data_IF_224388669324
#
_entry.id   IF_224388669324
#
_cell.length_a   1.000
_cell.length_b   1.000
_cell.length_c   1.000
_cell.angle_alpha   90.00
_cell.angle_beta   90.00
_cell.angle_gamma   90.00
#
_symmetry.space_group_name_H-M   'P 1'
#
loop_
_entity.id
_entity.type
_entity.pdbx_description
1 polymer ?
#
# COMPACT_ATOMS: atom_id res chain seq x y z
N UNK A 1 28.04 -17.73 20.45
CA UNK A 1 27.41 -16.55 20.81
C UNK A 1 27.16 -15.63 19.73
N UNK A 2 25.34 -15.09 19.68
CA UNK A 2 25.56 -14.38 18.25
C UNK A 2 26.14 -13.31 18.96
N UNK A 3 26.79 -12.57 19.91
CA UNK A 3 27.31 -11.06 20.07
C UNK A 3 28.98 -11.46 19.83
N UNK A 4 29.24 -12.68 19.29
CA UNK A 4 30.79 -12.71 18.84
C UNK A 4 30.62 -12.48 17.35
N UNK A 5 29.75 -12.48 16.65
CA UNK A 5 29.53 -11.82 15.53
C UNK A 5 29.93 -10.40 14.72
N UNK A 6 30.43 -10.30 14.50
CA UNK A 6 31.30 -8.88 14.49
C UNK A 6 30.64 -8.77 12.23
N UNK A 7 28.97 -8.13 12.35
CA UNK A 7 28.59 -8.34 11.28
C UNK A 7 28.46 -6.69 10.60
N UNK A 8 29.00 -6.33 9.38
CA UNK A 8 28.80 -5.29 9.24
C UNK A 8 27.87 -5.06 8.20
N UNK A 9 27.78 -3.44 8.28
CA UNK A 9 26.76 -3.14 7.18
C UNK A 9 27.17 -3.46 5.69
N UNK A 10 28.24 -3.68 4.69
CA UNK A 10 28.47 -4.37 3.80
C UNK A 10 28.67 -5.95 3.37
N UNK A 11 28.32 -6.34 4.40
CA UNK A 11 28.67 -7.85 4.26
C UNK A 11 26.78 -8.69 4.07
N UNK A 12 27.40 -9.08 2.95
CA UNK A 12 26.17 -10.53 2.20
C UNK A 12 24.89 -10.61 3.75
N UNK A 13 23.71 -10.34 3.13
CA UNK A 13 22.58 -10.42 3.83
C UNK A 13 21.72 -11.94 3.87
N UNK A 14 21.19 -11.53 2.01
CA UNK A 14 21.16 -12.88 1.40
C UNK A 14 21.17 -12.62 0.24
N UNK A 15 20.82 -13.66 -0.77
CA UNK A 15 20.64 -13.65 -2.02
C UNK A 15 19.34 -13.71 -2.45
N UNK A 16 18.50 -12.83 -3.68
CA UNK A 16 17.07 -13.50 -4.17
C UNK A 16 17.19 -13.63 -5.78
N UNK A 17 16.81 -14.45 -5.69
CA UNK A 17 16.71 -14.93 -7.40
C UNK A 17 15.78 -14.13 -8.19
N UNK A 18 15.97 -13.72 -9.38
CA UNK A 18 15.30 -13.47 -10.27
C UNK A 18 15.08 -13.75 -11.74
N UNK A 19 14.55 -13.53 -12.20
CA UNK A 19 14.37 -14.56 -13.80
C UNK A 19 15.20 -14.41 -14.83
N UNK A 20 15.88 -13.37 -14.57
CA UNK A 20 16.68 -12.63 -15.45
C UNK A 20 16.23 -11.95 -16.89
N UNK A 21 16.83 -11.24 -17.59
CA UNK A 21 15.97 -10.91 -19.04
C UNK A 21 16.16 -11.84 -20.05
N UNK A 22 17.06 -12.88 -19.97
CA UNK A 22 17.66 -13.89 -21.03
C UNK A 22 17.15 -15.47 -20.32
N UNK A 23 16.15 -15.54 -19.92
CA UNK A 23 15.83 -16.58 -19.06
C UNK A 23 16.52 -17.35 -18.23
N UNK A 24 17.74 -17.18 -17.99
CA UNK A 24 18.26 -17.66 -16.78
C UNK A 24 18.23 -16.87 -15.74
N UNK A 25 18.21 -17.78 -14.36
CA UNK A 25 17.89 -16.98 -13.10
C UNK A 25 19.74 -16.18 -12.61
N UNK A 26 19.33 -14.85 -12.06
CA UNK A 26 20.66 -14.30 -11.54
C UNK A 26 20.17 -14.32 -10.08
N UNK A 27 21.08 -14.63 -9.27
CA UNK A 27 20.91 -14.13 -7.97
C UNK A 27 21.60 -12.70 -7.73
N UNK A 28 20.65 -11.87 -7.04
CA UNK A 28 21.01 -10.79 -6.38
C UNK A 28 21.25 -10.65 -4.96
N UNK A 29 22.25 -10.24 -4.99
CA UNK A 29 23.34 -9.92 -3.65
C UNK A 29 22.96 -8.72 -2.56
N UNK A 30 22.65 -8.93 -1.84
CA UNK A 30 21.40 -8.15 -0.70
C UNK A 30 22.67 -7.66 0.63
N UNK A 31 23.06 -6.79 0.54
CA UNK A 31 23.86 -6.31 1.88
C UNK A 31 23.07 -5.84 2.99
N UNK A 32 23.40 -6.11 4.36
CA UNK A 32 22.83 -5.96 5.50
C UNK A 32 22.67 -4.20 5.56
N UNK A 33 23.82 -3.43 5.03
CA UNK A 33 23.49 -2.05 5.04
C UNK A 33 22.33 -1.21 3.82
N UNK A 34 22.17 -2.37 2.84
CA UNK A 34 20.90 -1.69 1.80
C UNK A 34 19.48 -2.22 2.43
N UNK A 35 19.05 -3.38 3.04
CA UNK A 35 18.14 -3.58 3.39
C UNK A 35 18.22 -2.86 4.44
N UNK A 36 18.85 -2.51 5.87
CA UNK A 36 19.00 -1.04 6.29
C UNK A 36 18.38 -0.05 6.53
N UNK A 37 19.17 0.79 5.57
CA UNK A 37 18.70 2.19 4.43
C UNK A 37 17.50 2.28 4.09
N UNK A 38 16.58 0.72 3.35
CA UNK A 38 14.99 0.98 2.91
C UNK A 38 14.59 0.97 4.42
N UNK A 39 14.95 0.19 5.55
CA UNK A 39 14.05 0.13 6.72
C UNK A 39 13.90 1.70 7.20
N UNK A 40 15.01 1.96 7.27
CA UNK A 40 15.09 3.41 7.50
C UNK A 40 14.51 4.38 7.16
N UNK A 41 14.52 4.49 5.54
CA UNK A 41 13.20 5.47 4.78
C UNK A 41 12.05 5.46 4.65
N UNK A 42 11.63 3.51 4.78
CA UNK A 42 10.50 3.25 4.78
C UNK A 42 10.02 3.73 6.57
N UNK A 43 10.44 3.64 7.69
CA UNK A 43 9.95 4.38 8.99
C UNK A 43 9.95 6.03 8.96
N UNK A 44 11.16 6.54 8.01
CA UNK A 44 10.55 8.21 7.36
C UNK A 44 9.43 8.14 6.58
N UNK A 45 9.49 7.55 6.48
CA UNK A 45 7.56 7.86 5.67
C UNK A 45 6.15 7.35 6.16
N UNK A 46 6.46 6.05 6.89
CA UNK A 46 5.50 5.15 7.88
C UNK A 46 5.15 6.17 9.49
N UNK A 47 6.44 6.46 9.68
CA UNK A 47 5.90 7.18 11.29
C UNK A 47 5.07 8.29 11.21
N UNK A 48 4.72 9.45 10.28
CA UNK A 48 4.60 10.31 9.93
C UNK A 48 2.65 10.07 9.59
N UNK A 49 1.99 8.86 9.83
CA UNK A 49 0.69 8.13 9.95
C UNK A 49 0.10 7.31 10.50
N UNK A 50 1.23 6.32 10.86
CA UNK A 50 0.76 4.81 11.60
C UNK A 50 0.80 5.10 12.89
N UNK A 51 0.25 4.21 13.59
CA UNK A 51 -0.19 4.03 15.01
C UNK A 51 1.43 3.82 15.94
N UNK A 52 1.35 3.30 17.28
CA UNK A 52 2.25 2.74 17.89
C UNK A 52 1.77 1.45 17.56
N UNK A 53 2.82 0.64 17.43
CA UNK A 53 2.60 -0.93 17.10
C UNK A 53 1.67 -0.93 16.31
N UNK A 54 1.87 -0.91 15.01
CA UNK A 54 0.79 -0.81 13.72
C UNK A 54 0.28 -2.10 13.44
N UNK A 55 -0.68 -2.13 12.77
CA UNK A 55 -1.17 -3.87 12.16
C UNK A 55 -1.11 -3.70 10.57
N UNK A 56 -0.01 -4.59 10.21
CA UNK A 56 0.33 -5.00 9.19
C UNK A 56 -0.25 -6.47 8.75
N UNK A 57 -1.40 -6.62 7.58
CA UNK A 57 -1.61 -7.98 6.85
C UNK A 57 -0.50 -8.00 6.06
N UNK A 58 0.23 -9.24 5.91
CA UNK A 58 0.70 -9.79 4.66
C UNK A 58 0.43 -11.00 4.33
N UNK A 59 0.63 -11.12 2.96
CA UNK A 59 0.42 -11.92 1.85
C UNK A 59 1.28 -12.45 0.26
N UNK A 60 1.80 -11.37 0.34
CA UNK A 60 3.07 -11.77 -0.54
C UNK A 60 4.32 -12.67 -0.59
N UNK A 61 4.86 -13.00 -1.38
CA UNK A 61 5.93 -14.07 -1.11
C UNK A 61 7.17 -14.02 -0.38
N UNK A 62 7.60 -13.57 0.68
CA UNK A 62 8.87 -13.68 1.36
C UNK A 62 10.14 -13.88 0.30
N UNK A 63 9.87 -14.85 -0.65
CA UNK A 63 10.93 -15.29 -1.50
C UNK A 63 11.43 -13.81 -2.39
N UNK A 64 10.56 -13.20 -2.60
CA UNK A 64 10.04 -11.61 -3.54
C UNK A 64 11.14 -10.58 -2.47
N UNK A 65 12.43 -9.99 -2.91
CA UNK A 65 12.68 -8.68 -2.21
C UNK A 65 11.57 -7.63 -1.69
N UNK A 66 10.46 -7.40 -2.18
CA UNK A 66 9.70 -6.66 -1.56
C UNK A 66 9.08 -6.65 -0.38
N UNK A 67 8.46 -7.94 0.00
CA UNK A 67 7.92 -8.49 1.16
C UNK A 67 8.96 -9.25 1.69
N UNK A 68 10.11 -9.30 1.17
CA UNK A 68 11.68 -9.34 2.48
C UNK A 68 11.65 -8.31 3.23
N UNK A 69 11.94 -7.22 2.54
CA UNK A 69 12.21 -6.29 3.23
C UNK A 69 11.55 -5.43 4.08
N UNK A 70 9.86 -5.61 3.71
CA UNK A 70 8.69 -5.23 4.77
C UNK A 70 8.45 -5.59 5.95
N UNK A 71 9.00 -7.29 6.09
CA UNK A 71 8.94 -7.79 7.01
C UNK A 71 10.05 -7.14 8.20
N UNK A 72 11.44 -6.86 7.50
CA UNK A 72 12.33 -5.94 8.29
C UNK A 72 11.71 -4.29 8.71
N UNK A 73 10.74 -3.48 7.69
CA UNK A 73 10.52 -2.55 8.08
C UNK A 73 9.30 -3.06 9.29
N UNK A 74 8.53 -4.29 9.25
CA UNK A 74 7.13 -4.59 10.14
C UNK A 74 8.11 -4.27 11.15
N UNK A 75 9.60 -5.02 11.90
CA UNK A 75 10.51 -5.32 12.73
C UNK A 75 10.52 -3.87 13.11
N UNK A 76 11.23 -3.06 12.43
CA UNK A 76 11.49 -1.84 13.03
C UNK A 76 10.62 -0.74 13.54
N UNK A 77 8.97 -1.33 12.79
CA UNK A 77 7.69 -0.38 13.80
C UNK A 77 7.36 -1.05 14.52
N UNK A 78 7.89 -2.04 15.07
CA UNK A 78 7.43 -2.72 16.25
C UNK A 78 5.57 -3.17 16.05
N UNK A 79 5.50 -4.00 14.41
CA UNK A 79 4.25 -4.08 13.65
C UNK A 79 3.41 -5.11 14.68
N UNK A 80 2.42 -5.03 14.87
CA UNK A 80 1.15 -6.56 15.01
C UNK A 80 1.03 -6.96 13.33
N UNK A 81 1.76 -8.19 12.89
CA UNK A 81 1.76 -8.42 11.44
C UNK A 81 0.66 -9.67 11.97
N UNK A 82 -0.01 -9.56 10.74
CA UNK A 82 -1.09 -10.80 10.39
C UNK A 82 -0.38 -11.27 8.90
N UNK A 83 -0.90 -12.77 8.90
CA UNK A 83 -0.47 -13.77 7.59
C UNK A 83 -2.08 -13.81 6.70
N UNK A 84 -2.18 -13.56 5.52
CA UNK A 84 -3.63 -13.70 5.31
C UNK A 84 -3.69 -15.45 4.72
N UNK A 85 -4.63 -15.95 4.89
CA UNK A 85 -5.00 -17.16 4.74
C UNK A 85 -4.79 -17.77 3.57
N UNK A 86 -5.15 -16.93 2.46
CA UNK A 86 -5.38 -17.41 1.06
C UNK A 86 -5.90 -15.79 0.65
N UNK A 87 -5.38 -15.45 -0.51
CA UNK A 87 -5.66 -14.48 -1.47
C UNK A 87 -7.32 -14.45 -1.84
N UNK A 88 -8.22 -15.30 -2.15
CA UNK A 88 -9.49 -15.52 -1.70
C UNK A 88 -9.96 -14.76 -0.69
N UNK A 89 -9.43 -15.33 0.57
CA UNK A 89 -9.98 -14.68 2.02
C UNK A 89 -9.40 -13.20 2.09
N UNK A 90 -8.60 -12.60 1.44
CA UNK A 90 -7.93 -11.31 1.93
C UNK A 90 -8.88 -10.16 2.30
N UNK A 91 -9.61 -10.20 1.29
CA UNK A 91 -10.44 -9.06 2.22
C UNK A 91 -11.48 -9.11 3.06
N UNK A 92 -11.58 -11.06 3.65
CA UNK A 92 -12.06 -10.93 5.13
C UNK A 92 -10.79 -10.75 5.85
N UNK A 93 -9.88 -11.54 5.65
CA UNK A 93 -8.66 -11.22 6.44
C UNK A 93 -8.09 -9.54 7.22
N UNK A 94 -8.64 -8.98 6.10
CA UNK A 94 -8.74 -7.15 6.23
C UNK A 94 -9.59 -6.64 7.52
N UNK A 95 -10.84 -6.99 6.72
CA UNK A 95 -11.91 -6.97 7.59
C UNK A 95 -11.62 -7.24 9.01
N UNK A 96 -10.88 -8.76 9.48
CA UNK A 96 -10.91 -9.14 10.85
C UNK A 96 -10.02 -8.59 11.70
N UNK A 97 -8.63 -8.18 10.39
CA UNK A 97 -7.41 -7.94 11.53
C UNK A 97 -6.96 -6.41 11.61
N UNK A 98 -8.08 -5.64 10.98
CA UNK A 98 -8.15 -4.47 10.62
C UNK A 98 -6.45 -3.07 10.45
N UNK A 99 -5.81 -3.69 9.02
CA UNK A 99 -4.80 -3.35 8.92
C UNK A 99 -4.62 -2.12 8.71
N UNK A 100 -3.31 -1.19 9.22
CA UNK A 100 -3.45 0.15 8.87
C UNK A 100 -2.79 0.17 7.61
N UNK A 101 -1.48 -0.67 7.08
CA UNK A 101 -0.67 -0.58 5.70
C UNK A 101 -0.71 -2.15 5.47
N UNK A 102 -1.01 -2.57 4.08
CA UNK A 102 -0.72 -3.36 3.47
C UNK A 102 0.02 -3.10 1.94
N UNK A 103 0.84 -4.38 1.89
CA UNK A 103 1.67 -3.80 0.51
C UNK A 103 0.73 -4.80 -0.30
N UNK A 104 1.08 -4.41 -1.45
CA UNK A 104 0.35 -5.32 -2.57
C UNK A 104 1.19 -4.94 -3.72
N UNK A 105 0.62 -5.97 -4.90
CA UNK A 105 1.32 -5.55 -6.67
C UNK A 105 -0.81 -4.97 -7.14
N UNK A 106 0.06 -4.10 -8.17
CA UNK A 106 -0.94 -3.68 -9.38
C UNK A 106 -2.08 -4.06 -9.81
N UNK A 107 -1.92 -5.83 -9.93
CA UNK A 107 -3.13 -6.80 -9.79
C UNK A 107 -4.25 -6.40 -8.80
N UNK A 108 -3.89 -6.78 -7.56
CA UNK A 108 -4.94 -6.96 -6.79
C UNK A 108 -5.63 -5.52 -6.51
N UNK A 109 -4.71 -3.75 -6.85
CA UNK A 109 -5.50 -3.06 -7.27
C UNK A 109 -6.39 -2.81 -8.19
N UNK A 110 -6.00 -3.17 -9.38
CA UNK A 110 -6.71 -3.77 -10.63
C UNK A 110 -7.82 -4.20 -10.48
N UNK A 111 -8.28 -5.23 -9.50
CA UNK A 111 -9.16 -6.18 -9.24
C UNK A 111 -9.79 -5.56 -8.11
N UNK A 112 -9.48 -4.73 -6.98
CA UNK A 112 -10.37 -3.85 -5.99
C UNK A 112 -10.85 -2.67 -6.97
N UNK A 113 -9.97 -1.85 -7.86
CA UNK A 113 -10.84 -1.25 -8.94
C UNK A 113 -12.06 -1.56 -9.30
N UNK A 114 -11.94 -2.54 -9.96
CA UNK A 114 -12.79 -3.31 -10.60
C UNK A 114 -13.95 -3.66 -9.91
N UNK A 115 -14.39 -3.94 -8.60
CA UNK A 115 -14.84 -4.40 -7.83
C UNK A 115 -16.40 -3.28 -7.21
N UNK A 116 -15.08 -2.26 -7.16
CA UNK A 116 -15.86 -1.12 -6.40
C UNK A 116 -16.56 -0.06 -7.82
N UNK A 117 -15.99 -0.56 -8.72
CA UNK A 117 -16.37 0.66 -10.16
C UNK A 117 -17.76 -0.32 -10.28
N UNK A 118 -17.70 -1.73 -10.24
CA UNK A 118 -18.88 -2.12 -10.69
C UNK A 118 -19.65 -2.25 -9.74
N UNK A 119 -19.89 -2.11 -8.55
CA UNK A 119 -20.74 -1.71 -7.55
C UNK A 119 -21.26 -0.47 -7.25
N UNK A 120 -20.20 0.55 -8.40
CA UNK A 120 -21.11 1.91 -8.18
C UNK A 120 -21.78 1.61 -9.27
N UNK A 121 -21.34 1.41 -10.73
CA UNK A 121 -22.30 0.86 -11.79
C UNK A 121 -23.70 0.58 -11.48
N UNK A 122 -24.05 -0.31 -10.27
CA UNK A 122 -24.89 -1.05 -10.01
C UNK A 122 -26.18 0.15 -9.35
N UNK A 123 -25.44 1.02 -8.98
CA UNK A 123 -25.93 2.10 -8.02
C UNK A 123 -27.30 3.05 -8.89
N UNK A 124 -28.03 2.93 -8.07
CA UNK A 124 -29.64 4.23 -9.11
C UNK A 124 -30.01 5.01 -7.97
N UNK A 125 -30.43 6.09 -8.73
CA UNK A 125 -31.01 7.10 -7.84
C UNK A 125 -29.70 7.81 -7.15
N UNK A 126 -30.44 8.91 -6.18
CA UNK A 126 -29.57 9.39 -5.01
C UNK A 126 -28.20 8.82 -5.04
N UNK A 127 -28.18 7.38 -4.86
CA UNK A 127 -26.92 6.65 -4.24
C UNK A 127 -26.36 6.61 -5.67
N UNK A 128 -26.56 6.81 -6.83
CA UNK A 128 -25.61 6.89 -8.22
C UNK A 128 -25.15 8.06 -8.53
N UNK A 129 -26.07 9.54 -7.72
CA UNK A 129 -25.22 10.93 -7.99
C UNK A 129 -24.13 10.44 -6.98
N UNK A 130 -24.39 10.42 -5.41
CA UNK A 130 -23.70 10.17 -4.42
C UNK A 130 -22.11 9.57 -4.91
N UNK A 131 -22.31 8.37 -5.41
CA UNK A 131 -20.83 7.76 -5.88
C UNK A 131 -20.10 8.47 -6.72
N UNK A 132 -20.28 9.19 -7.84
CA UNK A 132 -19.73 9.60 -8.46
C UNK A 132 -19.69 11.28 -8.04
N UNK A 133 -19.95 11.77 -7.42
CA UNK A 133 -19.96 13.31 -6.70
C UNK A 133 -18.57 12.55 -6.03
N UNK A 134 -18.47 11.47 -4.97
CA UNK A 134 -17.15 11.16 -4.05
C UNK A 134 -15.93 11.20 -5.35
N UNK A 135 -16.13 10.18 -5.99
CA UNK A 135 -15.30 10.14 -7.55
C UNK A 135 -14.74 11.56 -8.22
N UNK A 136 -15.68 12.22 -8.05
CA UNK A 136 -15.20 13.58 -8.87
C UNK A 136 -14.45 14.67 -8.18
N UNK A 137 -15.06 14.84 -6.56
CA UNK A 137 -14.46 15.39 -5.65
C UNK A 137 -13.24 15.12 -4.89
N UNK A 138 -13.37 13.77 -5.17
CA UNK A 138 -12.14 12.98 -4.83
C UNK A 138 -10.89 13.21 -5.74
N UNK A 139 -10.97 12.94 -6.57
CA UNK A 139 -10.16 13.20 -8.40
C UNK A 139 -9.79 14.93 -8.54
N UNK A 140 -10.62 16.11 -7.82
CA UNK A 140 -10.41 17.09 -7.31
C UNK A 140 -9.71 17.47 -6.12
N UNK A 141 -9.95 16.86 -5.25
CA UNK A 141 -8.64 16.65 -3.98
C UNK A 141 -7.34 16.28 -4.53
N UNK A 142 -7.24 15.49 -5.61
CA UNK A 142 -5.67 15.50 -5.45
C UNK A 142 -5.09 15.60 -6.50
N UNK A 143 -5.87 16.70 -7.25
CA UNK A 143 -5.43 17.65 -8.37
C UNK A 143 -4.84 18.77 -7.21
N UNK A 144 -5.26 18.90 -6.21
CA UNK A 144 -4.60 20.27 -5.14
C UNK A 144 -6.09 21.22 -5.55
N UNK A 145 -7.04 21.40 -6.19
CA UNK A 145 -7.93 22.00 -6.42
C UNK A 145 -9.02 22.63 -5.50
N UNK A 146 -9.34 23.85 -5.26
CA UNK A 146 -9.84 24.54 -4.34
C UNK A 146 -11.51 23.68 -4.23
N UNK A 147 -12.26 23.37 -2.78
CA UNK A 147 -13.34 23.35 -3.09
C UNK A 147 -14.22 24.94 -2.93
N UNK A 148 -15.28 24.87 -3.64
CA UNK A 148 -16.36 25.76 -3.10
C UNK A 148 -17.27 25.32 -1.76
N UNK A 149 -18.01 26.43 -1.37
CA UNK A 149 -19.06 26.04 -0.07
C UNK A 149 -19.54 24.93 -0.49
N UNK A 150 -20.48 24.58 -1.17
CA UNK A 150 -21.70 23.69 -1.78
C UNK A 150 -20.30 22.54 -2.03
N UNK A 151 -19.45 21.86 -2.89
CA UNK A 151 -18.50 21.32 -2.87
C UNK A 151 -17.74 20.47 -1.32
N UNK A 152 -17.57 21.49 -0.78
CA UNK A 152 -17.07 21.41 0.88
C UNK A 152 -18.24 20.44 1.80
N UNK A 153 -18.94 21.18 1.48
CA UNK A 153 -20.20 20.59 2.48
C UNK A 153 -20.70 18.95 1.49
N UNK A 154 -20.58 19.15 0.30
CA UNK A 154 -20.71 18.13 -0.69
C UNK A 154 -19.87 16.80 -0.16
N UNK A 155 -18.17 17.04 -0.30
CA UNK A 155 -17.64 16.63 0.30
C UNK A 155 -17.50 15.66 1.89
N UNK A 156 -17.83 16.59 2.37
CA UNK A 156 -18.38 15.64 4.04
C UNK A 156 -19.45 14.65 3.95
N UNK A 157 -20.46 15.02 2.69
CA UNK A 157 -21.42 13.64 2.66
C UNK A 157 -20.54 12.98 2.62
N UNK A 158 -20.39 12.49 1.58
CA UNK A 158 -19.04 11.91 0.93
C UNK A 158 -18.35 11.28 1.57
N UNK A 159 -18.16 11.69 2.31
CA UNK A 159 -16.63 11.21 3.20
C UNK A 159 -17.55 10.29 4.49
N UNK A 160 -18.58 10.30 4.63
CA UNK A 160 -19.40 9.89 5.99
C UNK A 160 -20.35 8.90 5.32
N UNK A 161 -20.90 8.98 3.78
CA UNK A 161 -21.54 7.78 3.48
C UNK A 161 -21.07 7.05 2.44
N UNK A 162 -20.35 7.30 1.97
CA UNK A 162 -19.40 6.49 0.63
C UNK A 162 -18.19 5.85 1.05
N UNK A 163 -17.16 7.02 1.47
CA UNK A 163 -16.12 6.46 1.82
C UNK A 163 -15.39 5.62 3.18
N UNK A 164 -16.06 6.20 4.25
CA UNK A 164 -16.06 5.63 5.51
C UNK A 164 -16.82 4.61 5.45
N UNK A 165 -17.21 3.87 4.54
CA UNK A 165 -18.32 2.52 4.18
C UNK A 165 -17.45 1.38 3.65
N UNK A 166 -17.05 2.72 2.38
CA UNK A 166 -15.78 1.79 1.89
C UNK A 166 -14.87 1.15 2.64
N UNK A 167 -14.25 2.22 2.99
CA UNK A 167 -12.94 1.72 4.35
C UNK A 167 -13.12 0.72 5.72
N UNK A 168 -14.47 0.83 5.91
CA UNK A 168 -15.10 0.06 6.75
C UNK A 168 -15.00 -1.64 6.50
N UNK A 169 -15.23 -1.94 4.97
CA UNK A 169 -14.93 -3.42 4.33
C UNK A 169 -13.45 -3.24 4.39
N UNK A 170 -12.66 -3.11 4.65
CA UNK A 170 -11.24 -3.07 4.95
C UNK A 170 -10.78 -2.74 6.80
N UNK A 171 -11.78 -3.15 7.50
CA UNK A 171 -11.80 -3.00 9.02
C UNK A 171 -11.04 -1.40 9.16
N UNK A 172 -11.73 -0.50 8.67
CA UNK A 172 -11.97 0.97 8.84
C UNK A 172 -10.89 1.71 9.04
N UNK A 173 -9.35 0.88 9.50
CA UNK A 173 -8.61 1.22 10.41
C UNK A 173 -7.05 1.95 9.26
N UNK A 174 -7.27 1.12 7.63
CA UNK A 174 -6.36 1.49 6.90
C UNK A 174 -6.30 3.07 6.18
N UNK A 175 -4.54 3.26 6.33
CA UNK A 175 -3.73 4.40 6.41
C UNK A 175 -3.13 4.30 5.10
N UNK A 176 -2.51 3.46 4.47
CA UNK A 176 -2.37 2.99 3.74
C UNK A 176 -2.35 1.82 2.88
N UNK A 177 -2.23 1.77 1.69
CA UNK A 177 -2.03 0.73 0.50
C UNK A 177 -0.87 1.42 0.19
N UNK A 178 0.03 0.23 -0.30
CA UNK A 178 1.86 0.41 -0.89
C UNK A 178 1.93 -0.62 -2.16
N UNK A 179 1.48 0.48 -3.56
CA UNK A 179 2.19 -0.34 -4.46
C UNK A 179 3.36 -0.73 -4.72
N UNK A 180 3.63 -1.77 -4.83
CA UNK A 180 5.15 -2.00 -5.37
C UNK A 180 5.15 -3.69 -6.24
N UNK A 181 6.22 -3.93 -7.04
CA UNK A 181 6.30 -5.01 -7.57
C UNK A 181 6.19 -4.59 -8.98
N UNK A 182 5.44 -3.21 -9.66
CA UNK A 182 5.07 -2.73 -10.88
C UNK A 182 4.65 -1.74 -10.76
N UNK A 183 4.35 -1.13 -12.30
CA UNK A 183 3.68 0.01 -12.43
C UNK A 183 1.96 -0.05 -12.07
N UNK A 184 1.56 1.05 -11.09
CA UNK A 184 0.70 0.92 -10.66
C UNK A 184 -0.40 1.82 -11.80
N UNK A 185 -1.42 1.55 -12.52
CA UNK A 185 -2.14 2.34 -13.38
C UNK A 185 -2.86 3.41 -13.01
N UNK A 186 -2.86 4.73 -13.56
CA UNK A 186 -2.83 6.05 -12.63
C UNK A 186 -4.14 6.51 -12.60
N UNK A 187 -5.30 5.88 -13.57
CA UNK A 187 -6.73 5.71 -13.14
C UNK A 187 -7.23 5.05 -12.14
N UNK A 188 -6.49 3.43 -12.09
CA UNK A 188 -6.81 2.77 -10.80
C UNK A 188 -6.34 3.62 -9.22
N UNK A 189 -5.06 4.13 -8.89
CA UNK A 189 -4.56 4.70 -7.82
C UNK A 189 -5.22 5.64 -8.01
N UNK A 190 -6.13 7.00 -8.66
CA UNK A 190 -6.49 7.94 -8.75
C UNK A 190 -8.08 7.24 -8.19
N UNK A 191 -8.49 7.29 -8.51
CA UNK A 191 -10.40 6.19 -8.24
C UNK A 191 -10.08 5.58 -7.09
N UNK A 192 -8.43 4.68 -6.50
CA UNK A 192 -8.81 4.10 -5.23
C UNK A 192 -8.84 5.50 -4.27
N UNK A 193 -7.49 5.78 -4.54
CA UNK A 193 -7.72 7.35 -3.24
C UNK A 193 -8.61 8.25 -3.63
N UNK A 194 -9.26 8.57 -4.49
CA UNK A 194 -10.92 9.68 -4.47
C UNK A 194 -11.60 9.14 -3.64
N UNK A 195 -12.13 7.48 -4.11
CA UNK A 195 -12.83 6.53 -2.70
C UNK A 195 -12.80 6.59 -1.46
N UNK A 196 -11.45 6.96 -0.52
CA UNK A 196 -11.10 6.98 0.26
C UNK A 196 -9.95 5.28 1.12
N UNK A 197 -9.75 4.86 -0.52
CA UNK A 197 -8.48 4.12 0.15
C UNK A 197 -6.81 4.51 -0.48
N UNK A 198 -6.56 4.90 0.30
CA UNK A 198 -5.35 5.96 0.60
C UNK A 198 -4.10 4.93 -0.54
N UNK A 199 -3.79 5.29 -1.56
CA UNK A 199 -2.83 4.34 -2.11
C UNK A 199 -1.48 4.82 -2.36
N UNK A 200 -0.71 4.47 -2.21
CA UNK A 200 0.92 5.14 -2.07
C UNK A 200 1.77 4.00 -3.36
N UNK A 201 2.09 4.67 -4.24
CA UNK A 201 3.35 4.11 -5.21
C UNK A 201 4.87 3.96 -4.90
N UNK A 202 5.35 2.96 -4.36
CA UNK A 202 6.78 2.43 -4.30
C UNK A 202 7.55 2.17 -5.74
N UNK A 203 8.35 2.51 -6.02
CA UNK A 203 9.10 2.40 -7.29
C UNK A 203 10.69 1.93 -6.55
N UNK A 204 11.23 0.97 -7.61
CA UNK A 204 12.01 -0.13 -6.76
C UNK A 204 12.52 -1.50 -7.66
N UNK A 205 13.63 -2.15 -7.95
CA UNK A 205 14.09 -3.32 -8.31
C UNK A 205 15.12 -4.23 -7.16
N UNK A 206 14.87 -5.49 -7.25
CA UNK A 206 15.83 -6.14 -6.41
C UNK A 206 17.10 -5.82 -6.10
N UNK A 207 18.08 -5.33 -6.97
CA UNK A 207 19.12 -4.83 -6.80
C UNK A 207 19.40 -3.63 -6.05
N UNK A 208 18.28 -2.54 -5.62
CA UNK A 208 18.23 -1.59 -4.95
C UNK A 208 17.23 -1.86 -3.33
N UNK A 209 17.68 -2.93 -3.10
CA UNK A 209 17.19 -3.32 -1.34
C UNK A 209 16.06 -3.47 -0.97
N UNK A 210 14.20 -3.57 -1.71
CA UNK A 210 14.32 -2.96 -3.06
C UNK A 210 14.13 -1.66 -3.75
N UNK A 211 13.23 -0.74 -2.35
CA UNK A 211 13.12 0.57 -2.37
C UNK A 211 13.46 1.82 -2.83
N UNK A 212 13.80 1.98 -4.20
CA UNK A 212 14.04 3.76 -4.84
C UNK A 212 13.71 4.82 -3.76
N UNK A 213 12.19 4.64 -4.32
CA UNK A 213 11.48 5.79 -3.56
C UNK A 213 10.02 5.63 -3.65
N UNK A 214 8.94 6.07 -2.79
CA UNK A 214 7.61 6.05 -2.69
C UNK A 214 7.07 7.54 -2.57
N UNK A 215 5.85 7.57 -3.56
CA UNK A 215 5.33 9.04 -3.08
C UNK A 215 4.36 8.83 -1.56
N UNK A 216 4.30 10.20 -0.64
CA UNK A 216 3.52 10.14 0.60
C UNK A 216 2.21 10.52 0.19
N UNK A 217 1.44 10.52 1.47
CA UNK A 217 0.08 10.85 1.39
C UNK A 217 -0.23 12.29 1.05
N UNK A 218 0.77 13.28 1.41
CA UNK A 218 1.02 14.42 1.37
C UNK A 218 1.02 14.62 -0.63
N UNK A 219 1.53 14.10 -0.89
CA UNK A 219 1.96 14.17 -2.51
C UNK A 219 1.61 12.62 -3.36
N UNK A 220 0.64 12.05 -3.49
CA UNK A 220 -0.22 10.94 -4.72
C UNK A 220 -0.11 11.82 -5.89
N UNK A 221 0.64 10.78 -6.74
CA UNK A 221 0.66 11.11 -8.03
C UNK A 221 0.06 10.03 -8.63
#
# INVERSE_FOLDING_TARGET
NFSDLKIQRKDIACIIYTSGTQGNPKGVILSHGGIISNCEGAYNLLKKFISVRPRFLTWLPLSHSYEHTVQFVQIVVAARVFYAESIDKLIKNMSECSPEVMTAVPRFYQNLHQKISTSFNKATGLKKILVNETVNLGKKKLDKKKFSLIESLSNKICEKLVRKKIKNQFGGSLKAFISGGGALDKEVGSFLNAVGLPTLQGYGLTETSPVVSCNSLDDIR
#
